data_IF_190990512944
#
_entry.id   IF_190990512944
#
_cell.length_a   1.000
_cell.length_b   1.000
_cell.length_c   1.000
_cell.angle_alpha   90.00
_cell.angle_beta   90.00
_cell.angle_gamma   90.00
#
_symmetry.space_group_name_H-M   'P 1'
#
loop_
_entity.id
_entity.type
_entity.pdbx_description
1 polymer ?
#
# COMPACT_ATOMS: atom_id res chain seq x y z
N UNK A 1 31.16 23.55 -33.54
CA UNK A 1 30.26 22.07 -33.26
C UNK A 1 31.78 21.44 -32.66
N UNK A 2 31.39 21.44 -31.25
CA UNK A 2 32.30 20.81 -30.23
C UNK A 2 31.53 19.80 -29.70
N UNK A 3 32.29 18.99 -30.33
CA UNK A 3 31.62 17.23 -29.03
C UNK A 3 32.52 17.13 -28.34
N UNK A 4 31.85 17.27 -27.20
CA UNK A 4 33.04 16.87 -26.12
C UNK A 4 33.02 14.97 -26.06
N UNK A 5 33.83 14.73 -26.30
CA UNK A 5 33.82 13.37 -26.12
C UNK A 5 34.41 12.96 -24.79
N UNK A 6 33.21 12.92 -23.78
CA UNK A 6 33.72 12.42 -22.44
C UNK A 6 34.13 11.13 -22.09
N UNK A 7 36.03 10.64 -22.16
CA UNK A 7 36.31 9.74 -22.14
C UNK A 7 36.13 8.70 -20.56
N UNK A 8 34.71 8.59 -20.53
CA UNK A 8 34.95 7.50 -19.73
C UNK A 8 35.78 6.79 -18.68
N UNK A 9 36.93 6.80 -19.48
CA UNK A 9 38.41 5.99 -19.19
C UNK A 9 39.06 6.67 -18.35
N UNK A 10 38.92 8.12 -18.09
CA UNK A 10 39.39 9.63 -17.38
C UNK A 10 39.37 9.51 -15.74
N UNK A 11 37.93 8.95 -15.14
CA UNK A 11 37.80 8.69 -13.61
C UNK A 11 38.88 8.22 -13.14
N UNK A 12 39.39 9.05 -12.17
CA UNK A 12 40.40 8.36 -11.11
C UNK A 12 39.84 7.49 -10.23
N UNK A 13 40.24 6.16 -10.08
CA UNK A 13 40.27 4.97 -9.38
C UNK A 13 39.11 5.31 -7.92
N UNK A 14 39.38 6.35 -7.22
CA UNK A 14 38.69 6.92 -6.13
C UNK A 14 37.82 7.41 -6.05
N UNK A 15 38.00 7.84 -7.15
CA UNK A 15 36.08 8.66 -7.87
C UNK A 15 34.95 7.46 -8.15
N UNK A 16 36.17 6.29 -8.94
CA UNK A 16 34.80 5.51 -9.14
C UNK A 16 34.27 4.40 -7.83
N UNK A 17 35.43 4.35 -6.90
CA UNK A 17 35.14 3.89 -6.01
C UNK A 17 34.12 4.28 -4.84
N UNK A 18 34.25 5.55 -4.57
CA UNK A 18 33.37 6.64 -4.32
C UNK A 18 31.92 6.88 -4.57
N UNK A 19 31.69 6.60 -5.83
CA UNK A 19 30.74 6.78 -6.80
C UNK A 19 29.98 5.32 -6.60
N UNK A 20 30.40 4.08 -6.46
CA UNK A 20 30.25 2.86 -6.17
C UNK A 20 29.44 2.77 -5.02
N UNK A 21 30.15 3.46 -3.69
CA UNK A 21 29.65 3.30 -2.39
C UNK A 21 28.47 3.84 -2.15
N UNK A 22 28.72 5.07 -2.63
CA UNK A 22 27.44 6.00 -2.62
C UNK A 22 26.11 5.82 -3.56
N UNK A 23 26.50 4.98 -4.77
CA UNK A 23 25.27 4.54 -5.11
C UNK A 23 24.58 2.78 -4.75
N UNK A 24 25.43 2.36 -3.98
CA UNK A 24 25.33 1.10 -3.16
C UNK A 24 23.97 1.75 -2.26
N UNK A 25 24.75 2.70 -1.47
CA UNK A 25 24.02 2.96 0.31
C UNK A 25 22.81 3.81 -0.45
N UNK A 26 22.66 4.47 -2.16
CA UNK A 26 21.37 4.66 -2.05
C UNK A 26 20.75 3.90 -2.60
N UNK A 27 20.59 2.46 -3.03
CA UNK A 27 20.02 1.06 -3.19
C UNK A 27 20.05 0.32 -2.00
N UNK A 28 20.26 0.61 -1.28
CA UNK A 28 20.28 0.01 0.52
C UNK A 28 18.92 0.82 1.04
N UNK A 29 19.15 1.87 0.59
CA UNK A 29 17.93 3.30 1.58
C UNK A 29 16.67 2.56 0.87
N UNK A 30 16.79 2.87 -0.43
CA UNK A 30 15.58 2.04 -1.36
C UNK A 30 14.67 0.84 -1.53
N UNK A 31 15.51 -0.13 -1.06
CA UNK A 31 15.35 -1.36 -0.58
C UNK A 31 14.83 -1.36 0.88
N UNK A 32 15.25 -0.89 1.85
CA UNK A 32 14.79 -0.82 3.23
C UNK A 32 13.67 0.01 2.85
N UNK A 33 12.99 1.04 2.42
CA UNK A 33 11.80 1.59 2.26
C UNK A 33 10.56 0.77 1.58
N UNK A 34 11.07 0.06 0.85
CA UNK A 34 10.35 -1.15 -0.55
C UNK A 34 9.81 -2.26 0.72
N UNK A 35 10.80 -2.67 1.41
CA UNK A 35 10.54 -3.92 2.79
C UNK A 35 9.20 -3.11 3.40
N UNK A 36 9.87 -1.69 4.07
CA UNK A 36 8.89 -1.29 4.86
C UNK A 36 7.23 -1.30 4.66
N UNK A 37 7.80 -0.67 3.04
CA UNK A 37 5.89 -0.24 2.09
C UNK A 37 5.49 -1.76 2.48
N UNK A 38 5.98 -2.50 2.05
CA UNK A 38 5.05 -4.06 1.29
C UNK A 38 4.85 -4.47 3.08
N UNK A 39 5.64 -4.35 4.08
CA UNK A 39 4.82 -5.06 5.77
C UNK A 39 4.27 -4.05 6.04
N UNK A 40 4.19 -3.15 6.19
CA UNK A 40 2.82 -1.88 6.43
C UNK A 40 1.81 -2.54 5.79
N UNK A 41 1.80 -2.31 4.11
CA UNK A 41 0.23 -2.81 3.47
C UNK A 41 -0.20 -4.01 3.45
N UNK A 42 0.92 -5.38 3.80
CA UNK A 42 0.66 -6.40 4.31
C UNK A 42 -0.60 -6.73 6.07
N UNK A 43 0.79 -5.91 6.58
CA UNK A 43 -0.34 -5.30 7.51
C UNK A 43 -1.72 -4.89 7.48
N UNK A 44 -2.04 -3.92 6.13
CA UNK A 44 -3.28 -3.58 6.56
C UNK A 44 -4.40 -4.33 5.99
N UNK A 45 -3.67 -5.76 4.91
CA UNK A 45 -4.11 -6.44 4.42
C UNK A 45 -4.76 -7.39 5.49
N UNK A 46 -3.88 -7.89 6.50
CA UNK A 46 -4.06 -8.76 7.63
C UNK A 46 -5.40 -8.14 8.90
N UNK A 47 -5.58 -6.90 9.02
CA UNK A 47 -6.06 -5.89 9.78
C UNK A 47 -7.43 -6.04 8.87
N UNK A 48 -7.49 -5.95 7.91
CA UNK A 48 -8.88 -5.58 7.05
C UNK A 48 -9.64 -7.19 7.08
N UNK A 49 -8.71 -8.42 6.36
CA UNK A 49 -9.03 -9.89 6.35
C UNK A 49 -9.52 -10.16 8.18
N UNK A 50 -9.14 -9.96 9.14
CA UNK A 50 -9.63 -10.33 10.84
C UNK A 50 -11.22 -9.33 11.25
N UNK A 51 -10.90 -8.31 10.38
CA UNK A 51 -11.96 -7.37 10.45
C UNK A 51 -13.56 -7.80 9.86
N UNK A 52 -13.41 -8.06 8.44
CA UNK A 52 -14.45 -8.38 7.80
C UNK A 52 -14.31 -9.80 7.82
N UNK A 53 -13.77 -10.76 8.17
CA UNK A 53 -13.92 -12.54 8.22
C UNK A 53 -14.32 -12.54 9.51
N UNK A 54 -13.82 -11.96 10.15
CA UNK A 54 -14.43 -12.28 11.64
C UNK A 54 -16.03 -11.36 12.12
N UNK A 55 -16.42 -10.49 11.39
CA UNK A 55 -17.51 -10.05 11.35
C UNK A 55 -18.53 -11.03 10.62
N UNK A 56 -18.30 -11.72 9.67
CA UNK A 56 -19.00 -12.70 8.90
C UNK A 56 -19.11 -13.92 9.35
N UNK A 57 -17.96 -14.10 10.08
CA UNK A 57 -17.82 -15.67 10.86
C UNK A 57 -19.23 -15.49 12.19
N UNK A 58 -19.07 -14.33 12.74
CA UNK A 58 -19.73 -13.93 14.31
C UNK A 58 -21.58 -13.85 13.62
N UNK A 59 -21.32 -13.17 12.48
CA UNK A 59 -22.42 -12.63 11.68
C UNK A 59 -23.23 -11.23 12.72
N UNK A 60 -22.43 -10.58 13.32
CA UNK A 60 -22.92 -9.75 13.88
C UNK A 60 -21.63 -8.79 13.99
N UNK A 61 -21.73 -7.73 13.52
CA UNK A 61 -20.76 -6.19 13.83
C UNK A 61 -20.73 -5.95 15.42
N UNK A 62 -19.09 -5.98 15.60
CA UNK A 62 -19.13 -5.86 17.00
C UNK A 62 -17.43 -4.27 16.92
N UNK A 63 -17.74 -3.91 17.97
CA UNK A 63 -16.79 -2.59 18.36
C UNK A 63 -15.07 -2.95 17.56
N UNK A 64 -15.25 -4.12 18.17
CA UNK A 64 -13.88 -4.61 17.65
C UNK A 64 -13.04 -5.44 16.52
N UNK A 65 -14.03 -5.27 15.24
CA UNK A 65 -14.14 -5.24 13.92
C UNK A 65 -13.76 -3.95 13.80
N UNK A 66 -14.46 -3.16 14.40
CA UNK A 66 -14.14 -2.00 13.78
C UNK A 66 -13.02 -1.15 13.73
N UNK A 67 -12.18 -1.47 15.10
CA UNK A 67 -11.15 -0.96 15.26
C UNK A 67 -10.11 -1.41 14.01
N UNK A 68 -10.62 -3.25 13.68
CA UNK A 68 -9.00 -3.68 12.83
C UNK A 68 -9.52 -2.97 11.73
N UNK A 69 -10.62 -2.41 11.35
CA UNK A 69 -11.03 -1.75 10.29
C UNK A 69 -9.98 -0.21 10.01
N UNK A 70 -10.26 0.59 11.25
CA UNK A 70 -9.41 1.76 11.09
C UNK A 70 -7.86 1.22 11.11
N UNK A 71 -7.50 0.07 12.17
CA UNK A 71 -5.86 -0.02 11.93
C UNK A 71 -5.87 -0.15 10.72
N UNK A 72 -6.41 -1.29 9.89
CA UNK A 72 -6.49 -1.02 8.61
C UNK A 72 -5.68 -0.32 7.63
N UNK A 73 -7.19 0.93 7.88
CA UNK A 73 -7.07 2.31 7.31
C UNK A 73 -5.68 3.00 6.98
N UNK A 74 -5.14 3.06 8.72
CA UNK A 74 -4.01 3.73 9.02
C UNK A 74 -2.89 3.08 8.31
N UNK A 75 -2.72 1.74 8.49
CA UNK A 75 -1.40 1.18 7.89
C UNK A 75 -1.65 1.30 6.15
N UNK A 76 -2.73 0.58 5.71
CA UNK A 76 -2.75 1.11 4.19
C UNK A 76 -2.95 2.60 4.00
N UNK A 77 -3.09 3.73 4.25
CA UNK A 77 -2.75 4.81 4.31
C UNK A 77 -1.20 5.56 4.51
N UNK A 78 -0.36 5.05 5.25
CA UNK A 78 0.97 4.87 5.64
C UNK A 78 1.54 4.02 4.53
N UNK A 79 1.12 2.97 4.18
CA UNK A 79 1.98 2.48 3.16
C UNK A 79 2.16 2.99 1.82
N UNK A 80 0.69 3.21 1.62
CA UNK A 80 0.67 4.24 0.56
C UNK A 80 1.32 5.01 0.54
N UNK A 81 1.32 6.20 1.29
CA UNK A 81 2.44 7.21 1.33
C UNK A 81 3.71 6.68 0.84
N UNK A 82 4.55 5.66 1.90
CA UNK A 82 5.52 5.28 1.79
C UNK A 82 6.17 4.57 -0.09
N UNK A 83 5.12 4.04 -0.30
CA UNK A 83 5.12 3.81 -1.89
C UNK A 83 5.25 4.72 -2.72
N UNK A 84 4.59 5.83 -2.63
CA UNK A 84 4.15 7.54 -3.09
C UNK A 84 5.68 7.84 -3.11
N UNK A 85 6.44 8.09 -1.97
CA UNK A 85 7.81 8.31 -2.02
C UNK A 85 8.73 7.68 -2.67
N UNK A 86 8.70 6.13 -2.83
CA UNK A 86 9.96 5.55 -3.39
C UNK A 86 9.28 5.79 -4.94
N UNK A 87 7.91 5.53 -5.48
CA UNK A 87 7.84 5.97 -6.81
C UNK A 87 8.36 7.88 -7.24
N UNK A 88 8.35 8.50 -6.31
CA UNK A 88 9.09 10.19 -6.66
C UNK A 88 10.47 10.07 -6.45
N UNK A 89 11.56 8.78 -6.02
CA UNK A 89 12.48 8.63 -6.22
C UNK A 89 12.88 7.82 -7.23
N UNK A 90 12.26 7.04 -7.50
CA UNK A 90 13.03 6.03 -8.71
C UNK A 90 11.83 6.64 -9.83
N UNK A 91 11.49 7.55 -10.37
CA UNK A 91 11.12 7.78 -11.19
C UNK A 91 10.11 6.77 -11.85
N UNK A 92 9.66 6.08 -11.06
CA UNK A 92 9.09 4.74 -11.84
C UNK A 92 6.94 5.33 -11.23
N UNK A 93 6.56 5.87 -12.25
CA UNK A 93 5.12 6.70 -11.98
C UNK A 93 4.29 5.35 -12.72
N UNK A 94 3.64 5.15 -12.15
CA UNK A 94 2.41 3.66 -12.51
C UNK A 94 0.94 4.37 -12.25
N UNK A 95 0.39 5.07 -13.33
CA UNK A 95 -0.92 6.05 -13.06
C UNK A 95 -2.12 4.91 -12.80
N UNK A 96 -2.16 4.16 -13.16
CA UNK A 96 -3.30 2.97 -12.53
C UNK A 96 -2.95 2.72 -11.57
N UNK A 97 -2.03 2.03 -11.02
CA UNK A 97 -1.59 1.42 -9.70
C UNK A 97 -2.22 2.66 -8.52
N UNK A 98 -1.59 4.23 -8.93
CA UNK A 98 -1.36 5.34 -8.27
C UNK A 98 -2.92 5.89 -8.20
N UNK A 99 -3.66 5.79 -9.36
CA UNK A 99 -5.29 6.01 -9.15
C UNK A 99 -6.12 4.73 -8.78
N UNK A 100 -6.15 3.50 -8.50
CA UNK A 100 -6.44 2.67 -8.04
C UNK A 100 -6.02 2.16 -6.51
N UNK A 101 -5.09 2.61 -5.90
CA UNK A 101 -4.65 2.55 -4.58
C UNK A 101 -5.60 3.95 -4.00
N UNK A 102 -5.20 5.08 -4.16
CA UNK A 102 -6.49 6.51 -3.96
C UNK A 102 -7.64 5.86 -3.83
N UNK A 103 -8.51 5.07 -5.25
CA UNK A 103 -9.74 5.02 -5.01
C UNK A 103 -9.73 3.88 -3.72
N UNK A 104 -9.28 2.86 -3.73
CA UNK A 104 -9.25 1.77 -2.92
C UNK A 104 -9.32 2.58 -0.88
N UNK A 105 -8.16 3.58 -1.07
CA UNK A 105 -8.24 4.54 0.46
C UNK A 105 -9.85 4.32 0.34
N UNK A 106 -10.41 5.83 0.08
CA UNK A 106 -11.65 6.35 -0.13
C UNK A 106 -12.78 5.21 -0.52
N UNK A 107 -12.63 4.09 -0.73
CA UNK A 107 -13.60 2.97 -0.94
C UNK A 107 -13.73 2.37 1.24
N UNK A 108 -12.36 2.18 1.15
CA UNK A 108 -12.29 1.51 2.41
C UNK A 108 -12.56 2.90 3.65
N UNK A 109 -12.52 3.96 3.24
CA UNK A 109 -12.68 5.09 4.43
C UNK A 109 -14.28 5.54 4.46
N UNK A 110 -14.79 5.08 3.17
CA UNK A 110 -16.37 5.06 3.30
C UNK A 110 -16.79 3.52 4.12
N UNK A 111 -15.83 3.03 3.95
CA UNK A 111 -16.78 1.28 4.21
C UNK A 111 -16.37 1.14 5.65
N UNK A 112 -15.02 2.21 6.81
CA UNK A 112 -15.25 2.34 8.28
C UNK A 112 -16.21 3.40 8.65
N UNK A 113 -16.55 3.79 8.00
CA UNK A 113 -17.44 5.39 8.27
C UNK A 113 -19.07 4.52 8.16
N UNK A 114 -19.35 3.35 7.58
CA UNK A 114 -20.75 3.07 7.19
C UNK A 114 -20.76 1.94 8.40
N UNK A 115 -19.09 1.45 8.74
CA UNK A 115 -18.80 0.11 10.05
C UNK A 115 -19.50 1.08 10.90
N UNK A 116 -18.93 2.58 11.69
CA UNK A 116 -18.87 3.41 12.88
C UNK A 116 -20.73 3.48 12.45
N UNK A 117 -21.29 3.85 11.95
CA UNK A 117 -22.57 4.45 11.69
C UNK A 117 -23.80 2.93 11.51
N UNK A 118 -23.70 1.66 11.44
CA UNK A 118 -24.21 0.78 11.53
C UNK A 118 -24.05 -0.10 13.40
N UNK A 119 -23.17 0.26 13.39
CA UNK A 119 -22.70 -0.16 15.28
C UNK A 119 -23.42 0.71 16.17
N UNK A 120 -23.51 2.04 15.35
CA UNK A 120 -24.06 2.67 16.51
C UNK A 120 -25.49 3.14 16.11
N UNK A 121 -26.45 3.10 14.71
CA UNK A 121 -27.76 3.30 14.39
C UNK A 121 -28.49 2.17 14.25
N UNK A 122 -27.62 1.30 13.20
CA UNK A 122 -28.17 -0.05 12.57
C UNK A 122 -29.01 -0.74 12.97
N UNK A 123 -30.10 -0.65 11.94
CA UNK A 123 -31.11 -1.98 12.42
C UNK A 123 -30.49 -3.23 12.44
N UNK A 124 -31.19 -4.22 12.66
CA UNK A 124 -30.87 -5.90 12.70
C UNK A 124 -30.62 -5.98 10.54
N UNK A 125 -31.36 -5.72 10.01
CA UNK A 125 -31.60 -5.39 8.39
C UNK A 125 -29.91 -5.05 7.87
N UNK A 126 -29.75 -3.33 8.31
CA UNK A 126 -28.77 -2.81 8.30
C UNK A 126 -27.42 -3.46 8.48
N UNK A 127 -27.56 -4.10 9.30
CA UNK A 127 -26.54 -5.20 9.83
C UNK A 127 -26.22 -6.32 8.74
N UNK A 128 -27.21 -7.16 8.61
CA UNK A 128 -27.39 -8.12 7.58
C UNK A 128 -26.61 -7.65 6.15
N UNK A 129 -27.31 -6.25 5.71
CA UNK A 129 -26.80 -6.14 4.50
C UNK A 129 -24.74 -5.05 4.96
N UNK A 130 -24.48 -4.57 5.43
CA UNK A 130 -23.19 -4.30 5.75
C UNK A 130 -21.98 -5.87 5.83
N UNK A 131 -22.49 -6.70 5.87
CA UNK A 131 -21.97 -8.22 6.28
C UNK A 131 -21.13 -8.47 4.60
N UNK A 132 -22.87 -8.33 3.38
CA UNK A 132 -22.29 -8.40 2.34
C UNK A 132 -21.11 -7.41 1.74
N UNK A 133 -21.69 -6.32 1.75
CA UNK A 133 -21.01 -5.17 1.59
C UNK A 133 -19.50 -5.06 1.94
N UNK A 134 -19.09 -5.42 3.51
CA UNK A 134 -18.16 -5.77 3.82
C UNK A 134 -16.78 -6.32 3.02
N UNK A 135 -17.37 -7.98 2.64
CA UNK A 135 -16.91 -8.73 2.20
C UNK A 135 -16.43 -7.96 0.24
N UNK A 136 -17.20 -7.51 -0.40
CA UNK A 136 -17.06 -7.15 -1.88
C UNK A 136 -16.20 -6.14 -1.43
N UNK A 137 -16.29 -5.32 -0.57
CA UNK A 137 -15.41 -3.95 -0.67
C UNK A 137 -14.18 -4.56 -0.43
N UNK A 138 -14.34 -5.52 0.67
CA UNK A 138 -12.34 -6.24 0.35
C UNK A 138 -11.87 -6.90 -0.71
N UNK A 139 -13.16 -7.54 -1.26
CA UNK A 139 -12.71 -8.00 -2.68
C UNK A 139 -12.09 -7.10 -3.60
N UNK A 140 -12.75 -6.03 -3.84
CA UNK A 140 -12.60 -4.41 -4.65
C UNK A 140 -10.98 -4.18 -4.18
N UNK A 141 -10.87 -4.15 -3.01
CA UNK A 141 -9.63 -3.28 -2.51
C UNK A 141 -8.19 -4.32 -2.78
N UNK A 142 -8.55 -5.87 -2.96
CA UNK A 142 -7.39 -6.77 -3.19
C UNK A 142 -6.96 -6.70 -4.63
N UNK A 143 -7.46 -6.15 -5.35
CA UNK A 143 -6.95 -5.80 -6.77
C UNK A 143 -5.96 -4.72 -6.72
N UNK A 144 -5.80 -3.92 -6.28
CA UNK A 144 -5.34 -2.59 -6.33
C UNK A 144 -3.76 -3.40 -5.53
N UNK A 145 -3.92 -4.23 -4.69
CA UNK A 145 -2.62 -4.77 -3.33
C UNK A 145 -1.91 -5.75 -4.66
N UNK A 146 -2.72 -6.60 -5.23
CA UNK A 146 -1.74 -7.85 -5.87
C UNK A 146 -1.64 -6.93 -7.15
N UNK A 147 -2.11 -5.94 -7.78
CA UNK A 147 -1.41 -5.13 -8.88
C UNK A 147 0.16 -4.66 -7.81
N UNK A 148 0.04 -4.08 -6.95
CA UNK A 148 1.01 -3.38 -6.53
C UNK A 148 2.01 -4.50 -6.05
N UNK A 149 1.78 -5.43 -5.61
CA UNK A 149 2.80 -7.00 -5.21
C UNK A 149 3.11 -7.07 -6.54
N UNK A 150 2.40 -7.12 -8.10
CA UNK A 150 3.24 -7.55 -8.86
C UNK A 150 4.19 -6.82 -9.22
N UNK A 151 3.87 -5.26 -9.53
CA UNK A 151 4.61 -4.41 -9.56
C UNK A 151 5.91 -3.92 -9.05
N UNK A 152 6.36 -4.89 -7.27
CA UNK A 152 6.96 -4.61 -6.82
C UNK A 152 8.17 -5.71 -6.85
N UNK A 153 7.64 -6.52 -7.58
CA UNK A 153 8.17 -8.28 -7.54
C UNK A 153 8.50 -8.02 -9.13
N UNK A 154 8.52 -7.51 -10.18
CA UNK A 154 8.92 -7.00 -11.44
C UNK A 154 10.22 -6.17 -11.59
N UNK A 155 10.10 -5.36 -10.54
CA UNK A 155 11.32 -4.45 -9.80
C UNK A 155 12.91 -5.01 -9.93
N UNK A 156 12.61 -6.42 -9.82
CA UNK A 156 13.81 -6.80 -8.82
C UNK A 156 14.30 -7.99 -9.54
N UNK A 157 13.67 -8.33 -11.35
CA UNK A 157 14.06 -9.00 -12.43
C UNK A 157 15.02 -7.70 -13.43
#
# INVERSE_FOLDING_TARGET
MWRLHFNIWTIPPRVCCFLKNVIMELNQIDTHYLIAAISVITAALVFYTIGVWGEHVQGKLKFWHILFFLFGLVADTVGTGLMKSIAHMTHLHDEIHTVTGIIAILLMLVHAMWAIWTYTKGSAAAKAHFNRFSIFVWCIWLIPYFIGMYLGMSLHH
#
